data_IF_824206012062
#
_entry.id   IF_824206012062
#
_cell.length_a   1.000
_cell.length_b   1.000
_cell.length_c   1.000
_cell.angle_alpha   90.00
_cell.angle_beta   90.00
_cell.angle_gamma   90.00
#
_symmetry.space_group_name_H-M   'P 1'
#
loop_
_entity.id
_entity.type
_entity.pdbx_description
1 polymer ?
#
# COMPACT_ATOMS: atom_id res chain seq x y z
N UNK A 1 6.89 21.03 -3.38
CA UNK A 1 7.16 20.51 -2.16
C UNK A 1 6.30 19.40 -1.91
N UNK A 2 6.29 17.83 -2.03
CA UNK A 2 5.61 16.96 -1.39
C UNK A 2 4.76 17.21 -0.45
N UNK A 3 3.52 16.92 -0.48
CA UNK A 3 2.45 17.08 0.41
C UNK A 3 2.81 15.52 1.33
N UNK A 4 3.02 16.55 2.74
CA UNK A 4 3.56 15.98 4.20
C UNK A 4 1.98 15.23 4.33
N UNK A 5 1.75 13.98 3.59
CA UNK A 5 0.74 12.79 4.11
C UNK A 5 0.68 13.00 5.96
N UNK A 6 -0.14 14.08 6.17
CA UNK A 6 -0.73 13.76 7.52
C UNK A 6 -1.53 12.80 7.63
N UNK A 7 -0.84 11.52 8.59
CA UNK A 7 -1.93 10.77 8.57
C UNK A 7 -2.35 10.53 9.82
N UNK A 8 -3.02 11.03 10.58
CA UNK A 8 -3.85 10.61 11.71
C UNK A 8 -3.51 9.62 12.62
N UNK A 9 -2.91 9.60 14.04
CA UNK A 9 -2.29 8.74 14.85
C UNK A 9 -3.50 7.92 14.74
N UNK A 10 -4.29 7.53 15.26
CA UNK A 10 -5.64 6.52 15.17
C UNK A 10 -5.22 5.84 13.85
N UNK A 11 -5.39 6.37 12.58
CA UNK A 11 -4.52 5.63 11.37
C UNK A 11 -3.68 4.99 11.46
N UNK A 12 -2.46 5.48 11.65
CA UNK A 12 -0.96 4.96 11.99
C UNK A 12 -1.02 3.63 13.52
N UNK A 13 -1.79 3.73 14.24
CA UNK A 13 -2.39 2.97 14.93
C UNK A 13 -3.13 1.79 14.40
N UNK A 14 -3.42 2.12 13.14
CA UNK A 14 -4.67 0.68 12.76
C UNK A 14 -3.68 0.12 11.78
N UNK A 15 -2.77 0.89 11.31
CA UNK A 15 -1.74 0.43 10.02
C UNK A 15 -0.62 -0.35 10.64
N UNK A 16 -0.55 -0.51 12.00
CA UNK A 16 0.04 -1.75 12.88
C UNK A 16 1.81 -1.24 12.35
N UNK A 17 2.30 -0.17 12.44
CA UNK A 17 3.54 0.59 12.94
C UNK A 17 4.42 -0.71 13.22
N UNK A 18 5.45 -1.11 12.72
CA UNK A 18 6.20 -2.04 13.84
C UNK A 18 7.26 -1.19 14.64
N UNK A 19 7.08 -1.99 15.84
CA UNK A 19 8.18 -1.38 16.70
C UNK A 19 9.97 -1.15 16.56
N UNK A 20 10.25 0.48 16.70
CA UNK A 20 11.42 0.50 16.50
C UNK A 20 12.64 -0.33 16.71
N UNK A 21 12.23 -0.94 17.99
CA UNK A 21 13.51 -1.86 18.57
C UNK A 21 14.03 -3.26 17.49
N UNK A 22 12.59 -3.43 16.78
CA UNK A 22 13.01 -4.77 15.34
C UNK A 22 13.43 -4.30 14.02
N UNK A 23 13.90 -3.01 14.17
CA UNK A 23 14.22 -2.70 12.67
C UNK A 23 15.48 -2.96 12.80
N UNK A 24 15.96 -2.77 11.15
CA UNK A 24 17.13 -2.38 10.80
C UNK A 24 17.60 -0.93 10.79
N UNK A 25 18.68 -0.98 10.66
CA UNK A 25 19.64 0.92 10.59
C UNK A 25 18.49 1.51 9.34
N UNK A 26 18.48 0.39 8.03
CA UNK A 26 17.86 1.27 6.48
C UNK A 26 16.71 1.18 6.68
N UNK A 27 15.77 0.58 8.19
CA UNK A 27 14.20 1.19 7.94
C UNK A 27 14.02 1.89 8.95
N UNK A 28 15.12 1.61 10.16
CA UNK A 28 14.93 2.69 11.34
C UNK A 28 15.27 4.47 10.66
N UNK A 29 16.40 4.78 9.80
CA UNK A 29 16.58 5.92 8.85
C UNK A 29 15.68 6.09 7.71
N UNK A 30 14.28 5.74 7.45
CA UNK A 30 13.80 5.60 6.38
C UNK A 30 14.06 5.75 5.33
N UNK A 31 15.37 5.01 4.90
CA UNK A 31 15.72 4.39 3.84
C UNK A 31 15.53 3.38 3.02
N UNK A 32 14.81 2.35 3.92
CA UNK A 32 13.78 1.04 3.60
C UNK A 32 11.97 0.81 3.80
N UNK A 33 11.51 0.58 3.33
CA UNK A 33 9.96 0.53 3.65
C UNK A 33 9.81 -0.13 4.94
N UNK A 34 9.51 0.31 6.07
CA UNK A 34 9.51 -0.10 7.17
C UNK A 34 8.55 -1.33 7.71
N UNK A 35 8.16 -1.84 6.93
CA UNK A 35 7.20 -3.25 6.52
C UNK A 35 7.73 -4.31 5.65
N UNK A 36 8.25 -3.87 5.10
CA UNK A 36 9.00 -4.56 3.55
C UNK A 36 10.27 -4.83 3.49
N UNK A 37 11.26 -3.67 3.72
CA UNK A 37 12.32 -3.72 3.80
C UNK A 37 13.46 -3.23 2.83
N UNK A 38 12.21 -3.29 1.41
CA UNK A 38 13.01 -2.67 0.52
C UNK A 38 13.15 -1.40 0.42
N UNK A 39 14.57 -1.22 -0.60
CA UNK A 39 14.73 -0.19 -0.62
C UNK A 39 13.69 1.25 -0.99
N UNK A 40 14.00 1.92 -0.71
CA UNK A 40 12.73 4.04 -1.06
C UNK A 40 13.53 4.27 -2.03
N UNK A 41 12.73 5.25 -2.56
CA UNK A 41 13.29 6.14 -3.62
C UNK A 41 12.10 7.42 -3.04
N UNK A 42 12.74 8.42 -3.18
CA UNK A 42 12.33 9.70 -2.42
C UNK A 42 11.15 10.16 -3.18
N UNK A 43 10.95 9.82 -4.26
CA UNK A 43 9.87 10.34 -5.34
C UNK A 43 8.31 9.20 -4.61
N UNK A 44 9.06 8.11 -4.42
CA UNK A 44 7.51 6.99 -4.40
C UNK A 44 7.34 6.34 -2.33
N UNK A 45 8.44 7.09 -1.91
CA UNK A 45 8.08 7.05 -0.36
C UNK A 45 7.05 7.95 0.25
N UNK A 46 6.03 7.19 0.70
CA UNK A 46 4.99 7.51 1.63
C UNK A 46 5.92 7.79 2.84
N UNK A 47 5.46 9.01 3.46
CA UNK A 47 6.02 9.54 4.82
C UNK A 47 4.78 9.21 5.80
N UNK A 48 4.92 8.63 7.04
CA UNK A 48 4.17 8.27 8.07
C UNK A 48 3.78 9.12 9.01
N UNK A 49 4.82 10.14 8.69
CA UNK A 49 4.55 11.50 10.04
C UNK A 49 5.95 11.07 11.07
N UNK A 50 5.73 11.85 11.99
CA UNK A 50 7.04 12.20 12.92
C UNK A 50 6.32 10.83 13.98
N UNK A 51 7.45 9.85 14.72
CA UNK A 51 6.91 8.77 16.08
C UNK A 51 8.31 9.18 17.03
N UNK A 52 7.73 8.89 18.56
CA UNK A 52 8.75 8.92 19.17
C UNK A 52 9.11 7.26 19.26
N UNK A 53 10.62 7.06 19.12
CA UNK A 53 11.40 5.77 19.76
C UNK A 53 11.67 5.95 20.50
N UNK A 54 12.83 4.96 20.89
CA UNK A 54 13.34 4.65 22.34
C UNK A 54 14.56 5.33 22.58
N UNK A 55 15.25 5.33 21.16
CA UNK A 55 16.57 6.54 20.89
C UNK A 55 16.24 7.81 20.79
N UNK A 56 15.33 8.75 20.48
CA UNK A 56 14.52 9.63 20.02
C UNK A 56 13.32 9.43 18.83
N UNK A 57 13.47 10.87 18.13
CA UNK A 57 12.16 11.14 17.11
C UNK A 57 12.75 10.17 15.96
N UNK A 58 12.26 9.35 15.43
CA UNK A 58 12.36 8.67 13.89
C UNK A 58 11.25 9.24 13.17
N UNK A 59 11.49 9.39 11.63
CA UNK A 59 10.46 9.34 10.49
C UNK A 59 10.05 8.14 10.06
N UNK A 60 9.32 7.18 9.93
CA UNK A 60 9.37 5.86 9.43
C UNK A 60 8.89 6.35 7.71
N UNK A 61 9.21 5.63 6.84
CA UNK A 61 8.39 5.58 5.46
C UNK A 61 8.20 4.51 5.01
N UNK A 62 7.31 4.18 3.94
CA UNK A 62 6.87 3.37 3.56
C UNK A 62 6.49 3.43 2.23
N UNK A 63 6.71 2.01 1.13
CA UNK A 63 6.51 2.22 -0.11
C UNK A 63 4.78 2.57 -0.52
N UNK A 64 4.02 3.02 -1.22
CA UNK A 64 2.69 3.13 -1.88
C UNK A 64 2.08 2.43 -1.44
N UNK A 65 2.81 1.07 -2.62
CA UNK A 65 1.79 -0.90 -1.69
C UNK A 65 1.93 -0.84 -0.66
N UNK A 66 2.87 -0.88 -0.34
CA UNK A 66 2.83 -1.82 1.62
C UNK A 66 1.84 -0.60 2.51
N UNK A 67 1.48 0.71 2.25
CA UNK A 67 0.57 1.61 2.84
C UNK A 67 -1.01 1.49 2.12
N UNK A 68 -0.84 1.07 0.81
CA UNK A 68 -2.47 0.48 0.46
C UNK A 68 -2.78 -0.51 1.18
N UNK A 69 -1.53 -1.84 0.98
CA UNK A 69 -2.10 -3.51 1.55
C UNK A 69 -2.05 -3.32 3.49
N UNK A 70 -1.43 -2.28 3.70
CA UNK A 70 -1.93 -1.92 5.44
C UNK A 70 -3.28 -1.60 5.48
N UNK A 71 -3.61 -0.57 4.85
CA UNK A 71 -4.75 0.49 5.21
C UNK A 71 -5.63 -0.51 4.98
N UNK A 72 -5.60 -1.04 3.54
CA UNK A 72 -6.71 -1.78 2.81
C UNK A 72 -6.84 -3.45 4.05
N UNK A 73 -6.26 -3.62 4.82
CA UNK A 73 -6.14 -4.57 6.10
C UNK A 73 -6.82 -4.65 7.34
N UNK A 74 -6.56 -3.21 7.86
CA UNK A 74 -6.98 -2.54 8.82
C UNK A 74 -8.44 -1.93 8.74
N UNK A 75 -8.89 -1.73 7.17
CA UNK A 75 -10.00 -1.59 6.93
C UNK A 75 -11.06 -2.42 6.68
N UNK A 76 -10.33 -3.31 6.18
CA UNK A 76 -11.22 -5.20 6.32
C UNK A 76 -11.66 -5.44 7.97
N UNK A 77 -10.31 -5.31 8.82
CA UNK A 77 -10.60 -5.78 10.09
C UNK A 77 -11.68 -4.50 10.76
N UNK A 78 -11.35 -3.30 10.37
CA UNK A 78 -12.14 -2.45 11.33
C UNK A 78 -13.89 -2.68 11.12
N UNK A 79 -14.39 -2.39 9.72
CA UNK A 79 -15.47 -2.42 9.00
C UNK A 79 -16.87 -3.30 9.61
N UNK A 80 -16.81 -4.67 10.25
CA UNK A 80 -17.49 -5.19 10.72
C UNK A 80 -17.77 -5.13 12.25
N UNK A 81 -16.34 -4.47 12.65
CA UNK A 81 -16.70 -3.79 13.92
C UNK A 81 -17.45 -2.79 14.44
N UNK A 82 -17.11 -1.64 13.86
CA UNK A 82 -17.76 -0.19 13.54
C UNK A 82 -19.01 -0.28 13.04
N UNK A 83 -20.21 0.15 13.99
CA UNK A 83 -21.93 0.14 13.23
C UNK A 83 -21.91 1.17 12.53
N UNK A 84 -20.88 2.65 12.17
CA UNK A 84 -20.97 3.13 11.36
C UNK A 84 -20.46 2.82 9.88
N UNK A 85 -19.26 2.18 9.97
CA UNK A 85 -18.84 1.19 8.92
C UNK A 85 -19.82 0.41 8.30
N UNK A 86 -20.81 0.28 8.79
CA UNK A 86 -21.78 -1.68 8.62
C UNK A 86 -23.04 -0.66 8.36
N UNK A 87 -23.62 0.16 8.86
CA UNK A 87 -24.45 0.73 8.92
C UNK A 87 -24.92 1.99 8.21
N UNK A 88 -24.01 3.01 7.82
CA UNK A 88 -24.60 4.47 7.48
C UNK A 88 -23.05 4.76 6.14
N UNK A 89 -22.51 4.02 5.79
CA UNK A 89 -21.16 4.03 4.81
C UNK A 89 -20.18 4.76 5.43
N UNK A 90 -19.09 4.59 4.82
CA UNK A 90 -17.96 4.69 5.11
C UNK A 90 -17.82 6.11 5.51
N UNK A 91 -18.16 7.64 5.08
CA UNK A 91 -18.11 8.75 5.85
C UNK A 91 -18.14 9.14 6.74
N UNK A 92 -18.84 8.63 7.54
CA UNK A 92 -19.40 8.97 9.02
C UNK A 92 -18.63 8.72 9.92
N UNK A 93 -17.39 7.51 9.77
CA UNK A 93 -16.31 6.85 10.12
C UNK A 93 -14.98 7.45 10.06
N UNK A 94 -14.79 8.84 10.37
CA UNK A 94 -13.63 9.40 10.44
C UNK A 94 -12.09 8.32 10.01
N UNK A 95 -12.02 7.04 10.72
CA UNK A 95 -10.97 5.97 10.78
C UNK A 95 -11.39 5.77 9.42
N UNK A 96 -12.29 4.84 9.15
CA UNK A 96 -12.69 4.10 7.89
C UNK A 96 -12.53 4.93 6.80
N UNK A 97 -12.78 6.32 6.68
CA UNK A 97 -12.92 7.18 5.44
C UNK A 97 -11.55 7.74 4.95
N UNK A 98 -10.58 7.73 6.06
CA UNK A 98 -9.55 7.74 6.34
C UNK A 98 -8.10 6.92 5.75
N UNK A 99 -8.41 5.69 5.65
CA UNK A 99 -7.89 4.32 5.64
C UNK A 99 -8.36 4.01 3.94
N UNK A 100 -9.38 4.19 3.67
CA UNK A 100 -10.14 4.01 2.00
C UNK A 100 -9.67 5.10 1.01
N UNK A 101 -9.14 6.30 1.72
CA UNK A 101 -8.62 7.21 1.10
C UNK A 101 -7.33 7.14 0.49
N UNK A 102 -6.44 6.57 1.68
CA UNK A 102 -5.06 5.74 1.70
C UNK A 102 -5.17 4.38 0.83
N UNK A 103 -6.15 3.36 0.54
CA UNK A 103 -6.53 2.42 -0.44
C UNK A 103 -6.45 3.36 -1.71
N UNK A 104 -7.26 3.89 -2.07
CA UNK A 104 -7.18 4.37 -3.36
C UNK A 104 -6.30 5.11 -3.83
N UNK A 105 -5.49 6.35 -3.17
CA UNK A 105 -4.78 7.20 -3.43
C UNK A 105 -3.63 6.41 -3.90
N UNK A 106 -2.66 5.09 -3.24
CA UNK A 106 -1.94 4.59 -3.22
C UNK A 106 -2.04 2.60 -3.71
N UNK A 107 -3.10 2.63 -4.00
CA UNK A 107 -3.05 1.41 -5.14
C UNK A 107 -2.89 2.19 -6.25
N UNK A 108 -1.56 0.87 -6.81
CA UNK A 108 -1.64 1.47 -8.03
C UNK A 108 -2.75 0.82 -8.98
N UNK A 109 -3.02 2.30 -9.72
CA UNK A 109 -4.54 1.60 -11.45
C UNK A 109 -3.49 0.30 -11.97
N UNK A 110 -3.88 -1.08 -11.55
CA UNK A 110 -3.37 -2.15 -12.98
C UNK A 110 -4.29 -2.72 -13.83
N UNK A 111 -3.90 -3.26 -15.06
CA UNK A 111 -5.26 -3.86 -15.57
C UNK A 111 -4.63 -4.64 -16.45
N UNK A 112 -5.62 -6.13 -16.22
CA UNK A 112 -5.66 -7.23 -16.24
C UNK A 112 -5.14 -6.91 -17.42
N UNK A 113 -3.87 -7.70 -18.23
CA UNK A 113 -3.60 -7.97 -19.47
C UNK A 113 -4.45 -8.66 -20.18
N UNK A 114 -5.32 -9.77 -19.53
CA UNK A 114 -6.37 -10.81 -20.61
C UNK A 114 -7.51 -10.34 -20.96
N UNK A 115 -8.45 -9.74 -19.56
CA UNK A 115 -9.95 -8.81 -20.11
C UNK A 115 -9.97 -7.61 -20.08
N UNK A 116 -8.69 -6.69 -20.38
CA UNK A 116 -8.76 -5.29 -19.68
C UNK A 116 -9.29 -4.31 -18.70
N UNK A 117 -9.73 -5.03 -17.88
CA UNK A 117 -10.23 -4.58 -16.86
C UNK A 117 -9.29 -4.11 -15.60
N UNK A 118 -9.79 -3.29 -14.74
CA UNK A 118 -9.18 -3.07 -13.61
C UNK A 118 -8.65 -3.89 -12.81
N UNK A 119 -7.74 -4.34 -12.04
CA UNK A 119 -7.93 -5.03 -11.13
C UNK A 119 -7.88 -4.25 -9.79
N UNK A 120 -9.13 -4.31 -8.92
CA UNK A 120 -9.27 -4.21 -7.90
C UNK A 120 -8.54 -4.26 -6.75
N UNK A 121 -8.99 -3.36 -5.40
CA UNK A 121 -7.91 -3.87 -4.38
C UNK A 121 -8.34 -4.92 -3.23
N UNK A 122 -8.05 -6.14 -3.28
CA UNK A 122 -8.39 -7.43 -2.63
C UNK A 122 -8.38 -8.10 -4.27
N UNK A 123 -8.05 -7.95 -5.39
CA UNK A 123 -8.29 -8.88 -6.04
C UNK A 123 -7.03 -9.59 -6.19
N UNK A 124 -7.09 -11.20 -6.23
CA UNK A 124 -5.71 -11.63 -6.69
C UNK A 124 -4.90 -11.55 -7.82
N UNK A 125 -3.96 -11.33 -8.17
CA UNK A 125 -3.96 -11.29 -9.68
C UNK A 125 -2.05 -11.89 -9.86
N UNK A 126 -1.55 -12.41 -10.75
CA UNK A 126 -0.17 -12.78 -11.08
C UNK A 126 0.62 -11.66 -12.25
N UNK A 127 1.68 -11.56 -11.88
CA UNK A 127 2.57 -10.62 -12.32
C UNK A 127 3.85 -11.48 -13.06
N UNK A 128 3.48 -11.08 -14.36
CA UNK A 128 4.30 -11.31 -15.47
C UNK A 128 5.76 -10.62 -16.15
N UNK A 129 6.43 -11.06 -15.89
CA UNK A 129 7.45 -10.65 -16.50
C UNK A 129 7.73 -10.38 -18.30
N UNK A 130 7.32 -9.73 -19.15
CA UNK A 130 7.68 -10.14 -20.18
C UNK A 130 8.90 -9.70 -21.03
N UNK A 131 9.95 -9.84 -21.40
CA UNK A 131 11.19 -9.63 -22.09
C UNK A 131 10.84 -9.13 -23.20
N UNK A 132 11.52 -7.60 -23.98
CA UNK A 132 11.26 -7.55 -25.22
C UNK A 132 12.48 -8.77 -26.08
N UNK A 133 11.92 -9.34 -27.36
CA UNK A 133 13.04 -9.88 -27.83
C UNK A 133 14.13 -9.54 -28.14
N UNK A 134 14.33 -7.99 -28.12
CA UNK A 134 15.79 -7.65 -28.25
C UNK A 134 16.76 -7.35 -26.90
N UNK A 135 16.13 -7.73 -25.71
CA UNK A 135 16.68 -7.46 -24.71
C UNK A 135 16.68 -6.38 -23.92
N UNK A 136 16.24 -5.35 -24.49
CA UNK A 136 16.13 -3.50 -24.28
C UNK A 136 14.71 -3.63 -23.37
N UNK A 137 14.71 -3.98 -22.88
CA UNK A 137 13.92 -3.43 -21.22
C UNK A 137 12.01 -4.69 -21.38
N UNK A 138 11.85 -4.46 -20.60
CA UNK A 138 10.73 -5.57 -20.17
C UNK A 138 9.28 -5.01 -19.73
N UNK A 139 8.02 -5.20 -19.95
CA UNK A 139 7.11 -4.96 -19.48
C UNK A 139 6.60 -6.06 -18.60
N UNK A 140 6.29 -4.63 -17.11
CA UNK A 140 5.25 -5.87 -16.45
C UNK A 140 3.81 -5.78 -16.73
N UNK A 141 3.43 -7.01 -17.00
CA UNK A 141 1.80 -7.92 -16.99
C UNK A 141 1.60 -8.06 -15.87
N UNK A 142 0.11 -7.57 -15.65
CA UNK A 142 -1.01 -8.40 -14.22
C UNK A 142 -2.23 -8.98 -14.98
N UNK A 143 -1.96 -10.20 -14.66
CA UNK A 143 -3.45 -10.96 -14.75
C UNK A 143 -4.15 -11.20 -13.69
N UNK A 144 -5.30 -11.04 -13.56
CA UNK A 144 -6.46 -11.49 -12.77
C UNK A 144 -5.63 -13.44 -12.82
N UNK A 145 -5.99 -13.59 -11.37
CA UNK A 145 -5.72 -14.98 -11.38
C UNK A 145 -6.71 -16.27 -11.72
N UNK A 146 -8.43 -15.42 -11.84
CA UNK A 146 -9.28 -16.11 -11.92
C UNK A 146 -9.25 -15.63 -13.69
N UNK A 147 -8.96 -15.19 -14.32
CA UNK A 147 -8.78 -14.78 -16.01
C UNK A 147 -8.27 -16.13 -16.61
N UNK A 148 -8.95 -16.56 -17.84
CA UNK A 148 -8.44 -17.16 -18.58
C UNK A 148 -7.41 -16.81 -19.19
N UNK A 149 -5.75 -17.81 -19.52
CA UNK A 149 -4.59 -17.22 -20.41
C UNK A 149 -5.41 -16.67 -21.51
N UNK A 150 -4.18 -15.61 -21.94
CA UNK A 150 -4.15 -14.96 -23.20
C UNK A 150 -3.99 -16.66 -24.36
N UNK A 151 -5.33 -16.36 -24.61
CA UNK A 151 -4.90 -17.20 -25.71
C UNK A 151 -3.66 -16.21 -27.14
N UNK A 152 -3.23 -16.96 -27.11
CA UNK A 152 -2.11 -16.14 -28.29
C UNK A 152 -3.07 -16.26 -29.77
N UNK A 153 -3.25 -14.97 -30.57
CA UNK A 153 -3.74 -14.91 -31.76
C UNK A 153 -2.75 -14.60 -32.36
#
# INVERSE_FOLDING_TARGET
MPAETDVSREVLEALALPKFAGLDEARAAGRACVWGGEPLRIETAVDLGEQVGPVGTWFPRASRRAVAERAHRALVAHAPLCPKCRDEGRTDCALGAELHRLVLVYTPVRYCASCARQIGPGEEFERHLTQAPSGTGGATLYTHRACPPRRSR
#
